data_IF_985617475043
#
_entry.id   IF_985617475043
#
_cell.length_a   1.000
_cell.length_b   1.000
_cell.length_c   1.000
_cell.angle_alpha   90.00
_cell.angle_beta   90.00
_cell.angle_gamma   90.00
#
_symmetry.space_group_name_H-M   'P 1'
#
loop_
_entity.id
_entity.type
_entity.pdbx_description
1 polymer ?
#
# COMPACT_ATOMS: atom_id res chain seq x y z
N UNK A 1 -51.57 -52.90 66.13
CA UNK A 1 -51.52 -51.75 66.40
C UNK A 1 -52.73 -51.12 65.37
N UNK A 2 -54.45 -50.99 67.13
CA UNK A 2 -54.88 -50.28 66.07
C UNK A 2 -55.18 -49.14 66.01
N UNK A 3 -55.07 -48.56 64.41
CA UNK A 3 -55.25 -47.17 64.19
C UNK A 3 -56.80 -46.30 64.47
N UNK A 4 -56.15 -45.18 65.45
CA UNK A 4 -57.31 -44.47 65.78
C UNK A 4 -58.19 -43.91 65.01
N UNK A 5 -59.74 -44.00 65.16
CA UNK A 5 -60.73 -43.85 64.57
C UNK A 5 -60.99 -41.83 64.42
N UNK A 6 -60.95 -42.00 63.25
CA UNK A 6 -60.54 -39.92 62.81
C UNK A 6 -62.34 -39.79 62.82
N UNK A 7 -62.49 -38.86 63.66
CA UNK A 7 -63.89 -38.76 63.99
C UNK A 7 -63.80 -37.47 62.40
N UNK A 8 -65.29 -38.48 61.77
CA UNK A 8 -65.37 -37.95 59.99
C UNK A 8 -66.31 -36.58 60.40
N UNK A 9 -65.63 -35.33 60.12
CA UNK A 9 -66.32 -33.93 60.11
C UNK A 9 -66.87 -33.97 58.54
N UNK A 10 -67.93 -34.50 58.28
CA UNK A 10 -68.44 -34.95 57.20
C UNK A 10 -68.87 -34.06 56.20
N UNK A 11 -68.35 -32.81 56.38
CA UNK A 11 -68.71 -31.56 55.39
C UNK A 11 -67.59 -30.96 54.87
N UNK A 12 -66.49 -30.67 55.73
CA UNK A 12 -65.07 -30.76 55.43
C UNK A 12 -64.02 -31.65 54.70
N UNK A 13 -64.47 -32.68 55.46
CA UNK A 13 -63.80 -33.50 54.59
C UNK A 13 -64.21 -33.75 53.27
N UNK A 14 -65.32 -33.92 52.96
CA UNK A 14 -65.82 -34.26 51.65
C UNK A 14 -65.32 -33.02 50.54
N UNK A 15 -65.59 -31.93 51.49
CA UNK A 15 -64.94 -30.73 50.37
C UNK A 15 -63.85 -31.09 49.99
N UNK A 16 -62.53 -31.16 50.93
CA UNK A 16 -61.26 -31.03 50.85
C UNK A 16 -60.80 -32.57 49.72
N UNK A 17 -61.88 -33.66 49.95
CA UNK A 17 -61.56 -34.52 49.21
C UNK A 17 -62.11 -34.41 47.41
N UNK A 18 -62.98 -33.04 47.04
CA UNK A 18 -63.46 -32.98 45.89
C UNK A 18 -62.92 -32.12 45.44
N UNK A 19 -62.04 -31.11 45.99
CA UNK A 19 -61.55 -30.29 45.81
C UNK A 19 -60.35 -29.97 44.63
N UNK A 20 -59.79 -31.47 44.58
CA UNK A 20 -59.11 -31.48 43.30
C UNK A 20 -60.19 -32.85 42.42
N UNK A 21 -60.80 -33.41 42.55
CA UNK A 21 -61.52 -34.35 41.43
C UNK A 21 -63.00 -33.66 40.55
N UNK A 22 -63.07 -33.70 39.73
CA UNK A 22 -63.57 -33.02 38.58
C UNK A 22 -65.10 -34.55 38.51
N UNK A 23 -66.11 -34.43 37.74
CA UNK A 23 -66.68 -35.36 37.78
C UNK A 23 -66.90 -35.63 36.10
N UNK A 24 -66.46 -36.49 35.23
CA UNK A 24 -66.27 -37.02 34.33
C UNK A 24 -67.33 -38.11 33.80
N UNK A 25 -68.06 -37.90 33.27
CA UNK A 25 -68.72 -39.67 32.69
C UNK A 25 -69.29 -40.11 33.69
N UNK A 26 -69.81 -38.72 34.60
CA UNK A 26 -70.28 -39.75 36.11
C UNK A 26 -69.44 -40.31 37.16
N UNK A 27 -68.36 -40.21 36.74
CA UNK A 27 -67.45 -40.63 37.69
C UNK A 27 -66.26 -39.78 38.32
N UNK A 28 -65.69 -39.61 39.49
CA UNK A 28 -65.05 -38.87 40.14
C UNK A 28 -63.45 -39.30 39.96
N UNK A 29 -63.29 -38.41 38.47
CA UNK A 29 -61.69 -38.93 38.95
C UNK A 29 -60.51 -37.76 38.91
N UNK A 30 -59.62 -37.84 39.60
CA UNK A 30 -58.28 -37.14 39.82
C UNK A 30 -57.83 -36.34 39.07
N UNK A 31 -57.78 -35.13 38.78
CA UNK A 31 -57.39 -34.40 37.34
C UNK A 31 -55.85 -34.51 37.70
N UNK A 32 -54.84 -34.86 36.82
CA UNK A 32 -53.15 -34.58 37.05
C UNK A 32 -53.43 -33.48 36.59
N UNK A 33 -52.35 -32.15 37.19
CA UNK A 33 -52.35 -30.76 36.74
C UNK A 33 -52.08 -30.81 34.90
N UNK A 34 -52.81 -30.50 34.81
CA UNK A 34 -53.52 -29.71 33.57
C UNK A 34 -52.69 -28.60 33.03
N UNK A 35 -51.44 -28.18 33.44
CA UNK A 35 -51.09 -26.63 33.28
C UNK A 35 -51.87 -26.49 31.51
N UNK A 36 -52.38 -25.47 31.58
CA UNK A 36 -52.26 -24.55 30.42
C UNK A 36 -51.15 -24.34 29.60
N UNK A 37 -50.66 -24.94 28.94
CA UNK A 37 -49.42 -25.13 27.95
C UNK A 37 -50.44 -23.68 26.90
N UNK A 38 -50.15 -22.77 27.11
CA UNK A 38 -50.86 -22.08 25.63
C UNK A 38 -49.60 -21.73 25.33
N UNK A 39 -49.81 -22.18 24.04
CA UNK A 39 -48.42 -22.24 22.86
C UNK A 39 -48.50 -20.52 22.64
N UNK A 40 -48.10 -19.71 23.31
CA UNK A 40 -48.49 -18.14 22.93
C UNK A 40 -48.42 -16.66 24.12
N UNK A 41 -47.29 -17.57 25.14
CA UNK A 41 -46.14 -16.86 25.45
C UNK A 41 -45.13 -16.97 25.26
N UNK A 42 -44.39 -16.29 24.61
CA UNK A 42 -42.70 -16.16 24.13
C UNK A 42 -42.81 -16.45 26.05
N UNK A 43 -41.68 -17.33 26.33
CA UNK A 43 -40.92 -17.51 27.44
C UNK A 43 -40.39 -16.17 27.64
N UNK A 44 -40.50 -15.39 29.66
CA UNK A 44 -39.69 -14.33 29.86
C UNK A 44 -38.55 -14.00 29.44
N UNK A 45 -38.34 -14.38 28.31
CA UNK A 45 -36.89 -13.79 27.96
C UNK A 45 -36.86 -12.22 27.49
N UNK A 46 -37.80 -11.56 27.43
CA UNK A 46 -37.89 -9.92 27.69
C UNK A 46 -37.46 -9.25 28.47
N UNK A 47 -36.60 -9.58 29.27
CA UNK A 47 -36.11 -9.23 30.71
C UNK A 47 -34.34 -9.09 30.08
N UNK A 48 -34.23 -7.40 28.85
CA UNK A 48 -32.70 -7.35 29.02
C UNK A 48 -32.96 -6.17 30.28
N UNK A 49 -32.79 -6.12 31.04
CA UNK A 49 -32.48 -5.38 32.58
C UNK A 49 -33.04 -3.65 32.49
N UNK A 50 -34.27 -3.66 31.90
CA UNK A 50 -34.77 -2.22 32.15
C UNK A 50 -36.40 -2.93 32.25
N UNK A 51 -36.21 -2.56 34.25
CA UNK A 51 -37.50 -2.35 34.72
C UNK A 51 -38.60 -1.30 34.52
N UNK A 52 -39.54 -1.61 33.30
CA UNK A 52 -40.90 -0.36 33.11
C UNK A 52 -41.91 -1.23 33.76
N UNK A 53 -42.25 -1.22 34.59
CA UNK A 53 -43.72 -1.31 35.35
C UNK A 53 -44.55 -1.72 34.07
N UNK A 54 -45.06 -2.14 34.33
CA UNK A 54 -46.60 -3.09 33.78
C UNK A 54 -47.31 -1.65 33.13
N UNK A 55 -47.38 -1.80 32.00
CA UNK A 55 -48.44 -0.44 31.33
C UNK A 55 -49.85 -1.46 31.41
N UNK A 56 -50.94 -0.60 31.88
CA UNK A 56 -51.97 -1.23 32.17
C UNK A 56 -53.22 -0.81 31.43
N UNK A 57 -53.14 0.72 30.69
CA UNK A 57 -53.57 1.53 29.96
C UNK A 57 -53.48 1.51 28.53
N UNK A 58 -54.18 1.69 27.33
CA UNK A 58 -53.68 1.51 26.00
C UNK A 58 -53.36 3.00 25.49
N UNK A 59 -52.90 4.15 26.17
CA UNK A 59 -51.91 4.94 25.76
C UNK A 59 -50.51 4.70 26.04
N UNK A 60 -50.14 4.21 27.22
CA UNK A 60 -48.83 3.41 27.59
C UNK A 60 -48.39 2.45 26.30
N UNK A 61 -49.42 1.97 26.31
CA UNK A 61 -48.86 0.62 25.12
C UNK A 61 -48.57 1.33 23.77
N UNK A 62 -49.34 2.22 23.57
CA UNK A 62 -49.19 2.91 22.15
C UNK A 62 -48.02 3.55 22.40
N UNK A 63 -47.35 4.19 23.50
CA UNK A 63 -45.98 4.57 23.99
C UNK A 63 -45.16 3.98 24.14
N UNK A 64 -45.09 2.84 24.87
CA UNK A 64 -44.21 2.00 24.48
C UNK A 64 -44.07 1.27 22.96
N UNK A 65 -45.32 1.11 22.43
CA UNK A 65 -45.15 0.80 20.47
C UNK A 65 -44.03 1.76 19.91
N UNK A 66 -44.62 3.03 19.95
CA UNK A 66 -43.77 4.20 19.30
C UNK A 66 -41.86 4.51 20.17
N UNK A 67 -41.96 4.12 21.60
CA UNK A 67 -40.53 3.85 21.94
C UNK A 67 -39.66 2.48 21.70
N UNK A 68 -40.46 1.48 21.52
CA UNK A 68 -39.68 0.39 21.20
C UNK A 68 -39.12 -0.24 19.42
N UNK A 69 -40.15 0.57 18.89
CA UNK A 69 -40.03 0.75 17.39
C UNK A 69 -38.67 2.24 16.68
N UNK A 70 -39.10 2.85 17.50
CA UNK A 70 -37.79 3.74 17.68
C UNK A 70 -36.19 3.34 18.00
N UNK A 71 -36.60 2.57 19.38
CA UNK A 71 -35.34 2.04 19.99
C UNK A 71 -34.71 0.52 19.13
N UNK A 72 -35.47 0.21 18.08
CA UNK A 72 -35.03 -0.56 17.27
C UNK A 72 -34.21 -0.34 16.38
N UNK A 73 -34.40 1.00 15.71
CA UNK A 73 -33.66 1.81 14.79
C UNK A 73 -32.48 1.67 15.41
N UNK A 74 -32.72 2.82 16.35
CA UNK A 74 -31.55 3.38 17.13
C UNK A 74 -30.44 2.44 17.23
N UNK A 75 -31.19 1.28 18.00
CA UNK A 75 -30.33 0.16 18.31
C UNK A 75 -29.31 -0.61 17.05
N UNK A 76 -29.90 -0.81 15.85
CA UNK A 76 -29.56 -1.54 14.94
C UNK A 76 -28.58 -0.33 14.11
N UNK A 77 -28.86 0.98 14.14
CA UNK A 77 -27.94 2.03 13.72
C UNK A 77 -26.52 1.57 14.77
N UNK A 78 -26.85 1.98 15.67
CA UNK A 78 -25.61 1.61 16.99
C UNK A 78 -24.72 0.22 16.58
N UNK A 79 -25.35 -0.63 16.30
CA UNK A 79 -24.83 -2.41 15.93
C UNK A 79 -23.91 -1.58 14.24
N UNK A 80 -24.69 -1.46 13.47
CA UNK A 80 -23.89 -1.17 12.14
C UNK A 80 -22.84 -0.55 12.14
N UNK A 81 -22.35 1.00 13.08
CA UNK A 81 -21.88 1.72 12.99
C UNK A 81 -20.44 0.59 14.19
N UNK A 82 -21.05 -0.01 14.88
CA UNK A 82 -19.72 -0.74 15.87
C UNK A 82 -18.86 -1.94 14.42
N UNK A 83 -20.25 -2.56 13.80
CA UNK A 83 -19.62 -3.33 13.13
C UNK A 83 -18.84 -2.93 11.90
N UNK A 84 -18.92 -1.41 11.39
CA UNK A 84 -18.17 -0.87 10.58
C UNK A 84 -17.26 -0.30 10.70
N UNK A 85 -16.96 0.20 12.49
CA UNK A 85 -15.49 0.36 12.75
C UNK A 85 -14.53 -0.92 12.72
N UNK A 86 -15.43 -2.00 13.75
CA UNK A 86 -14.30 -3.66 13.13
C UNK A 86 -14.31 -3.85 11.87
N UNK A 87 -14.80 -3.96 11.11
CA UNK A 87 -14.19 -4.11 9.65
C UNK A 87 -13.31 -3.36 9.65
N UNK A 88 -13.76 -2.18 9.66
CA UNK A 88 -12.63 -0.98 9.32
C UNK A 88 -11.21 -1.14 10.05
N UNK A 89 -11.11 -1.40 10.73
CA UNK A 89 -10.14 -2.11 11.77
C UNK A 89 -9.37 -3.34 11.23
N UNK A 90 -10.09 -4.40 11.18
CA UNK A 90 -9.52 -5.45 10.06
C UNK A 90 -8.49 -4.70 8.37
N UNK A 91 -9.31 -4.07 7.92
CA UNK A 91 -8.79 -3.40 6.62
C UNK A 91 -7.74 -3.11 7.03
N UNK A 92 -7.88 -2.23 7.68
CA UNK A 92 -6.57 -1.29 8.47
C UNK A 92 -5.16 -1.93 8.96
N UNK A 93 -6.00 -3.18 9.21
CA UNK A 93 -4.60 -4.42 9.86
C UNK A 93 -4.30 -4.95 8.78
N UNK A 94 -5.05 -5.69 7.92
CA UNK A 94 -4.60 -6.40 6.35
C UNK A 94 -3.80 -5.71 5.64
N UNK A 95 -4.21 -3.91 5.58
CA UNK A 95 -3.24 -3.29 4.77
C UNK A 95 -1.61 -2.57 5.33
N UNK A 96 -1.78 -3.01 6.93
CA UNK A 96 -0.41 -2.62 7.56
C UNK A 96 0.48 -4.08 7.16
N UNK A 97 0.04 -4.90 7.72
CA UNK A 97 0.41 -6.53 7.55
C UNK A 97 0.99 -6.85 5.74
N UNK A 98 0.33 -6.40 4.71
CA UNK A 98 0.45 -6.13 3.33
C UNK A 98 1.34 -5.37 3.02
N UNK A 99 1.42 -4.30 3.60
CA UNK A 99 2.40 -2.88 3.25
C UNK A 99 3.91 -3.34 4.03
N UNK A 100 3.75 -3.77 5.69
CA UNK A 100 5.22 -4.62 6.08
C UNK A 100 5.59 -5.84 5.17
N UNK A 101 4.69 -6.70 4.70
CA UNK A 101 5.44 -7.86 4.04
C UNK A 101 6.05 -7.25 2.72
N UNK A 102 5.36 -5.92 1.99
CA UNK A 102 5.96 -5.80 0.21
C UNK A 102 7.04 -5.04 0.68
N UNK A 103 7.13 -4.37 1.49
CA UNK A 103 8.35 -3.44 1.91
C UNK A 103 9.40 -4.00 2.59
N UNK A 104 9.26 -5.63 3.37
CA UNK A 104 10.35 -6.48 3.44
C UNK A 104 10.98 -7.22 2.15
N UNK A 105 10.19 -7.42 1.21
CA UNK A 105 10.23 -7.77 -0.20
C UNK A 105 11.50 -6.52 -0.78
N UNK A 106 10.94 -5.51 -0.45
CA UNK A 106 11.35 -4.79 -1.82
C UNK A 106 12.42 -3.93 -1.84
N UNK A 107 12.15 -3.30 -0.11
CA UNK A 107 12.99 -1.83 0.38
C UNK A 107 14.17 -2.95 1.28
N UNK A 108 14.99 -3.79 0.61
CA UNK A 108 16.51 -3.88 2.01
C UNK A 108 17.77 -2.79 1.22
N UNK A 109 17.46 -1.79 1.67
CA UNK A 109 18.41 -1.07 0.94
C UNK A 109 20.01 -1.44 1.39
N UNK A 110 20.56 -2.03 0.35
CA UNK A 110 21.94 -3.09 0.77
C UNK A 110 23.19 -1.95 0.90
N UNK A 111 22.86 -1.00 0.67
CA UNK A 111 24.09 0.52 0.85
C UNK A 111 23.16 1.51 0.74
N UNK A 112 23.69 2.78 1.54
CA UNK A 112 23.13 4.32 1.62
C UNK A 112 23.99 4.58 0.27
N UNK A 113 23.46 4.61 -0.97
CA UNK A 113 23.58 5.50 -2.15
C UNK A 113 24.75 7.06 -1.82
N UNK A 114 25.47 6.69 -2.41
CA UNK A 114 26.64 8.17 -2.07
C UNK A 114 25.63 9.09 -3.45
N UNK A 115 25.97 10.24 -2.27
CA UNK A 115 25.00 11.44 -3.23
C UNK A 115 26.23 12.18 -3.83
N UNK A 116 27.56 11.85 -3.75
CA UNK A 116 28.43 12.50 -4.64
C UNK A 116 29.36 11.22 -4.88
N UNK A 117 30.13 11.72 -6.08
CA UNK A 117 31.39 10.61 -6.56
C UNK A 117 32.51 11.75 -7.05
N UNK A 118 33.66 11.68 -6.44
CA UNK A 118 34.48 12.75 -6.85
C UNK A 118 36.02 11.73 -7.80
N UNK A 119 36.29 12.36 -8.43
CA UNK A 119 37.26 11.36 -9.47
C UNK A 119 37.94 12.45 -10.15
N UNK A 120 39.59 12.10 -9.86
CA UNK A 120 40.55 12.07 -10.13
C UNK A 120 40.65 12.36 -12.08
N UNK A 121 40.80 13.40 -12.71
CA UNK A 121 40.67 13.39 -14.58
C UNK A 121 41.95 14.01 -14.74
N UNK A 122 43.17 14.29 -14.15
CA UNK A 122 44.16 15.23 -14.67
C UNK A 122 44.77 13.98 -15.17
N UNK A 123 44.96 12.56 -15.16
CA UNK A 123 45.68 11.91 -16.17
C UNK A 123 44.74 11.42 -17.33
N UNK A 124 43.66 11.82 -17.40
CA UNK A 124 42.66 11.48 -18.54
C UNK A 124 43.10 12.60 -19.86
N UNK A 125 43.70 11.91 -20.70
CA UNK A 125 44.32 12.68 -21.81
C UNK A 125 43.06 13.11 -22.62
N UNK A 126 43.03 14.31 -23.66
CA UNK A 126 41.76 14.53 -24.37
C UNK A 126 41.64 13.72 -25.58
N UNK A 127 40.44 13.24 -25.67
CA UNK A 127 39.53 12.97 -26.54
C UNK A 127 39.97 11.20 -25.95
N UNK A 128 40.24 10.97 -24.69
CA UNK A 128 40.30 9.33 -24.20
C UNK A 128 38.98 9.44 -23.17
N UNK A 129 38.31 8.20 -22.81
CA UNK A 129 37.29 8.09 -21.92
C UNK A 129 37.93 6.90 -20.94
N UNK A 130 37.51 7.54 -19.95
CA UNK A 130 37.38 6.75 -18.42
C UNK A 130 36.13 6.01 -18.13
N UNK A 131 36.24 4.85 -17.84
CA UNK A 131 34.57 4.00 -17.66
C UNK A 131 35.03 3.70 -16.16
N UNK A 132 33.91 4.20 -15.11
CA UNK A 132 34.10 3.79 -13.64
C UNK A 132 32.56 3.26 -13.65
N UNK A 133 32.18 3.01 -12.02
CA UNK A 133 31.04 2.88 -11.88
C UNK A 133 30.67 3.83 -10.48
N UNK A 134 29.54 4.10 -10.78
CA UNK A 134 28.74 5.14 -9.38
C UNK A 134 27.25 4.28 -9.02
N UNK A 135 27.45 4.44 -7.39
CA UNK A 135 25.76 3.70 -7.12
C UNK A 135 25.13 2.08 -7.86
N UNK A 136 26.63 1.78 -8.56
CA UNK A 136 26.38 0.31 -9.11
C UNK A 136 25.93 0.51 -10.61
N UNK A 137 25.81 1.37 -11.01
CA UNK A 137 25.54 2.27 -12.55
C UNK A 137 27.00 2.38 -12.72
N UNK A 138 27.88 1.65 -14.30
CA UNK A 138 28.70 2.31 -15.04
C UNK A 138 28.22 4.13 -15.89
N UNK A 139 29.07 4.58 -15.75
CA UNK A 139 29.50 5.46 -16.07
C UNK A 139 30.70 6.03 -17.05
N UNK A 140 30.56 6.50 -18.13
CA UNK A 140 31.44 7.20 -19.03
C UNK A 140 32.01 8.41 -18.71
N UNK A 141 33.07 8.64 -18.49
CA UNK A 141 33.59 10.07 -18.12
C UNK A 141 34.78 10.53 -19.63
N UNK A 142 34.10 11.48 -20.67
CA UNK A 142 34.71 11.48 -21.76
C UNK A 142 35.59 12.60 -21.65
N UNK A 143 36.67 13.27 -21.86
CA UNK A 143 37.18 14.50 -21.91
C UNK A 143 37.44 15.00 -23.55
N UNK A 144 36.66 16.07 -24.09
CA UNK A 144 36.95 16.34 -25.29
C UNK A 144 37.68 17.32 -25.87
N UNK A 145 38.17 17.08 -27.19
CA UNK A 145 39.06 17.67 -27.69
C UNK A 145 38.34 19.36 -28.06
N UNK A 146 38.58 20.17 -28.31
CA UNK A 146 38.33 21.57 -28.86
C UNK A 146 37.73 21.46 -29.95
N UNK A 147 38.20 20.80 -30.80
CA UNK A 147 37.49 20.28 -32.34
C UNK A 147 36.24 19.58 -31.91
N UNK A 148 36.22 18.70 -31.30
CA UNK A 148 35.41 17.45 -31.02
C UNK A 148 33.98 18.65 -29.77
N UNK A 149 34.53 19.55 -29.23
CA UNK A 149 33.69 20.60 -28.67
C UNK A 149 32.47 21.81 -29.95
N UNK A 150 33.67 21.59 -30.85
CA UNK A 150 33.26 22.73 -32.24
C UNK A 150 32.20 21.86 -32.50
N UNK A 151 32.77 20.64 -33.18
CA UNK A 151 31.56 19.70 -33.92
C UNK A 151 30.50 19.17 -33.44
N UNK A 152 30.50 19.44 -32.29
CA UNK A 152 28.56 18.82 -31.23
C UNK A 152 27.83 19.80 -31.38
N UNK A 153 28.45 21.34 -31.10
CA UNK A 153 27.41 22.69 -31.71
C UNK A 153 27.37 22.81 -33.19
N UNK A 154 28.16 21.96 -34.08
CA UNK A 154 27.58 22.03 -35.57
C UNK A 154 26.92 20.93 -36.07
N UNK A 155 26.15 20.11 -34.94
CA UNK A 155 25.81 19.43 -35.37
C UNK A 155 24.66 19.26 -36.32
N UNK A 156 24.20 18.79 -37.02
CA UNK A 156 22.50 18.63 -38.31
C UNK A 156 21.68 18.29 -37.35
N UNK A 157 20.38 18.88 -36.66
CA UNK A 157 19.62 17.88 -36.32
C UNK A 157 18.77 16.99 -37.21
N UNK A 158 18.92 16.92 -38.23
CA UNK A 158 18.34 16.12 -38.91
C UNK A 158 19.15 14.32 -39.00
N UNK A 159 20.35 14.59 -38.54
CA UNK A 159 21.47 13.03 -38.29
C UNK A 159 21.17 13.14 -36.93
N UNK A 160 20.55 13.67 -35.83
CA UNK A 160 20.05 13.21 -34.56
C UNK A 160 18.74 12.63 -34.39
N UNK A 161 18.82 10.99 -33.90
CA UNK A 161 16.93 10.54 -34.04
C UNK A 161 16.28 11.33 -32.36
N UNK A 162 17.27 11.20 -31.27
CA UNK A 162 16.90 11.87 -30.28
C UNK A 162 16.87 13.75 -29.84
N UNK A 163 15.95 14.48 -30.55
CA UNK A 163 16.05 15.43 -31.22
C UNK A 163 15.13 16.95 -29.65
N UNK A 164 14.86 15.49 -28.62
CA UNK A 164 14.22 16.47 -27.66
C UNK A 164 15.84 16.75 -26.46
N UNK A 165 16.69 15.71 -26.60
CA UNK A 165 17.52 15.54 -25.15
C UNK A 165 18.99 16.68 -25.84
N UNK A 166 19.55 17.26 -25.07
CA UNK A 166 20.80 17.85 -25.14
C UNK A 166 22.28 16.94 -24.44
N UNK A 167 23.31 16.56 -25.04
CA UNK A 167 24.52 16.32 -24.72
C UNK A 167 24.83 17.35 -23.46
N UNK A 168 25.03 16.44 -21.93
CA UNK A 168 25.38 17.69 -20.90
C UNK A 168 26.93 17.63 -20.93
N UNK A 169 27.67 19.26 -21.27
CA UNK A 169 28.96 19.19 -21.50
C UNK A 169 29.53 19.85 -20.31
N UNK A 170 30.33 20.03 -19.53
CA UNK A 170 30.91 20.99 -18.77
C UNK A 170 31.90 21.18 -18.77
N UNK A 171 32.17 22.86 -18.96
CA UNK A 171 33.37 23.28 -19.20
C UNK A 171 34.14 23.30 -17.80
N UNK A 172 35.19 22.70 -17.74
CA UNK A 172 36.05 21.90 -17.18
C UNK A 172 37.50 23.52 -17.12
N UNK A 173 37.10 24.01 -15.62
CA UNK A 173 38.40 25.35 -15.11
C UNK A 173 39.75 24.60 -15.66
N UNK A 174 40.34 23.48 -15.53
CA UNK A 174 41.37 22.71 -15.59
C UNK A 174 41.63 22.50 -17.12
N UNK A 175 42.97 23.28 -17.46
CA UNK A 175 43.53 22.67 -18.63
C UNK A 175 42.41 22.99 -20.22
N UNK A 176 41.94 23.99 -19.91
CA UNK A 176 40.41 24.70 -21.01
C UNK A 176 39.67 23.46 -21.83
N UNK A 177 39.72 22.38 -20.99
CA UNK A 177 38.40 21.67 -21.68
C UNK A 177 37.31 21.42 -21.57
N UNK A 178 36.61 20.55 -22.40
CA UNK A 178 34.74 20.17 -22.10
C UNK A 178 34.62 18.64 -21.67
N UNK A 179 34.36 18.60 -20.34
CA UNK A 179 33.51 16.73 -19.91
C UNK A 179 32.60 16.90 -20.48
N UNK A 180 32.61 15.00 -20.74
CA UNK A 180 30.76 14.97 -21.01
C UNK A 180 31.45 13.35 -20.01
N UNK A 181 29.96 13.65 -18.90
CA UNK A 181 29.59 12.82 -18.19
C UNK A 181 28.49 12.14 -18.55
N UNK A 182 28.45 10.78 -19.08
CA UNK A 182 27.10 9.96 -19.12
C UNK A 182 26.90 8.66 -18.71
N UNK A 183 25.77 8.19 -18.66
CA UNK A 183 25.52 6.87 -18.05
C UNK A 183 25.69 6.01 -19.49
N UNK A 184 26.73 4.67 -18.95
CA UNK A 184 27.02 3.44 -19.90
C UNK A 184 26.10 2.71 -20.23
N UNK A 185 24.66 3.32 -19.45
CA UNK A 185 23.44 1.91 -19.73
C UNK A 185 23.20 2.36 -21.01
N UNK A 186 22.84 1.29 -21.93
CA UNK A 186 22.25 1.73 -23.32
C UNK A 186 20.79 1.83 -23.18
N UNK A 187 19.90 2.83 -23.83
CA UNK A 187 18.75 3.07 -23.28
C UNK A 187 17.62 2.26 -24.04
N UNK A 188 18.16 1.12 -24.77
CA UNK A 188 17.63 0.05 -25.24
C UNK A 188 16.96 -0.73 -23.99
N UNK A 189 18.02 -1.49 -23.77
CA UNK A 189 17.80 -2.52 -23.00
C UNK A 189 18.88 -3.01 -21.83
N UNK A 190 19.65 -2.15 -21.43
CA UNK A 190 20.62 -1.42 -20.45
C UNK A 190 22.24 -2.29 -20.54
N UNK A 191 22.33 -2.79 -21.63
CA UNK A 191 23.41 -3.24 -21.92
C UNK A 191 24.72 -2.10 -22.01
N UNK A 192 25.81 -2.34 -22.50
CA UNK A 192 27.13 -1.28 -22.04
C UNK A 192 27.54 -1.24 -23.23
N UNK A 193 27.53 -0.52 -23.60
CA UNK A 193 28.18 0.26 -25.03
C UNK A 193 29.76 0.55 -25.03
N UNK A 194 30.17 -0.82 -25.91
CA UNK A 194 31.95 -0.80 -25.80
C UNK A 194 32.20 0.79 -26.77
N UNK A 195 33.48 1.44 -26.27
CA UNK A 195 33.65 2.83 -26.71
C UNK A 195 34.63 2.34 -28.06
N UNK A 196 34.76 3.62 -28.63
CA UNK A 196 35.67 4.01 -29.65
C UNK A 196 35.33 2.80 -31.06
N UNK A 197 33.93 2.41 -31.30
CA UNK A 197 33.69 1.81 -31.98
C UNK A 197 32.57 2.48 -32.69
N UNK A 198 32.35 1.76 -34.42
CA UNK A 198 30.88 2.35 -35.25
C UNK A 198 31.71 3.49 -35.99
N UNK A 199 31.02 3.98 -37.00
CA UNK A 199 31.44 5.03 -37.91
C UNK A 199 31.31 6.57 -37.12
N UNK A 200 31.03 6.63 -36.24
CA UNK A 200 30.82 8.00 -35.40
C UNK A 200 32.03 8.02 -34.24
N UNK A 201 32.72 6.79 -33.86
CA UNK A 201 33.95 6.95 -33.26
C UNK A 201 33.49 7.34 -31.80
N UNK A 202 32.10 6.79 -31.35
CA UNK A 202 31.44 7.25 -30.25
C UNK A 202 31.56 5.70 -29.17
N UNK A 203 30.17 5.25 -29.37
CA UNK A 203 30.33 3.68 -28.91
C UNK A 203 29.30 3.11 -29.39
N UNK A 204 29.34 1.51 -29.71
CA UNK A 204 28.32 0.48 -29.75
C UNK A 204 27.91 -0.19 -29.31
N UNK A 205 26.70 -0.71 -29.14
CA UNK A 205 25.97 -1.82 -28.09
C UNK A 205 25.89 -2.76 -29.46
N UNK A 206 26.66 -4.07 -28.58
CA UNK A 206 26.67 -4.91 -29.57
C UNK A 206 25.68 -5.99 -29.09
N UNK A 207 24.67 -5.93 -28.41
CA UNK A 207 23.57 -6.86 -28.14
C UNK A 207 22.56 -6.64 -29.14
N UNK A 208 22.38 -5.17 -29.97
CA UNK A 208 21.45 -4.96 -31.33
C UNK A 208 21.69 -3.89 -31.72
N UNK A 209 23.01 -3.39 -32.08
CA UNK A 209 23.90 -2.89 -33.04
C UNK A 209 23.21 -0.85 -32.65
N UNK A 210 22.79 -0.92 -31.51
CA UNK A 210 22.32 0.93 -31.25
C UNK A 210 24.09 1.05 -31.13
N UNK A 211 24.22 2.47 -32.10
CA UNK A 211 25.06 3.04 -32.54
C UNK A 211 24.89 4.55 -31.88
N UNK A 212 26.19 4.83 -31.00
CA UNK A 212 26.02 6.24 -29.93
C UNK A 212 27.59 7.20 -30.88
N UNK A 213 27.27 8.59 -30.80
CA UNK A 213 28.60 9.38 -31.39
C UNK A 213 29.13 9.61 -30.03
N UNK A 214 30.48 10.34 -30.29
CA UNK A 214 31.15 11.18 -28.96
C UNK A 214 30.58 11.56 -27.94
N UNK A 215 28.96 12.15 -28.40
CA UNK A 215 28.50 12.72 -27.12
C UNK A 215 27.48 12.38 -26.32
N UNK A 216 27.39 10.94 -26.99
CA UNK A 216 26.05 9.77 -26.34
C UNK A 216 24.96 9.75 -27.11
N UNK A 217 24.89 10.65 -28.14
CA UNK A 217 23.83 10.93 -29.06
C UNK A 217 23.33 9.54 -29.68
N UNK A 218 22.12 9.35 -30.08
CA UNK A 218 22.03 8.04 -30.75
C UNK A 218 21.71 8.13 -32.42
N UNK A 219 22.47 7.45 -32.92
CA UNK A 219 22.48 7.66 -34.49
C UNK A 219 22.27 6.73 -35.08
N UNK A 220 22.09 5.40 -34.78
CA UNK A 220 21.73 4.31 -34.91
C UNK A 220 21.15 3.50 -33.94
N UNK A 221 20.21 2.21 -34.91
CA UNK A 221 19.44 1.11 -34.15
C UNK A 221 18.60 0.70 -33.18
N UNK A 222 18.07 0.53 -32.36
CA UNK A 222 16.75 0.54 -31.68
C UNK A 222 16.79 1.05 -30.89
N UNK A 223 17.86 1.46 -30.27
CA UNK A 223 17.86 2.77 -28.96
C UNK A 223 17.40 3.83 -29.93
N UNK A 224 16.11 4.50 -29.04
CA UNK A 224 15.02 5.61 -29.41
C UNK A 224 16.03 7.12 -28.78
N UNK A 225 17.06 6.98 -27.47
CA UNK A 225 17.31 7.77 -26.76
C UNK A 225 18.18 7.85 -26.49
N UNK A 226 18.78 9.31 -26.30
CA UNK A 226 20.58 9.41 -25.87
C UNK A 226 21.02 8.94 -24.80
N UNK A 227 22.01 8.47 -24.49
CA UNK A 227 22.31 7.91 -23.34
C UNK A 227 22.42 9.50 -22.04
N UNK A 228 21.45 9.06 -21.24
CA UNK A 228 21.41 9.75 -20.04
C UNK A 228 22.63 10.74 -19.75
N UNK A 229 22.69 11.89 -19.73
CA UNK A 229 23.63 13.16 -19.22
C UNK A 229 23.68 13.02 -17.62
N UNK A 230 24.65 13.24 -17.06
CA UNK A 230 25.21 13.33 -15.55
C UNK A 230 26.11 14.04 -15.29
N UNK A 231 24.99 15.07 -13.71
CA UNK A 231 25.36 16.37 -13.76
C UNK A 231 26.43 16.42 -13.04
N UNK A 232 27.77 16.89 -13.04
CA UNK A 232 29.12 16.83 -12.70
C UNK A 232 29.51 18.56 -13.14
N UNK A 233 30.52 19.06 -12.43
CA UNK A 233 31.20 20.07 -11.98
C UNK A 233 32.72 19.29 -11.97
N UNK A 234 33.71 20.74 -12.67
CA UNK A 234 34.76 20.08 -12.53
C UNK A 234 35.52 21.30 -11.66
N UNK A 235 36.59 20.80 -10.90
CA UNK A 235 37.38 22.13 -9.83
C UNK A 235 38.65 21.66 -9.84
N UNK A 236 40.41 22.15 -10.38
CA UNK A 236 41.75 21.90 -10.67
C UNK A 236 41.63 20.13 -10.93
N UNK A 237 41.08 19.47 -11.86
CA UNK A 237 41.16 18.41 -12.15
C UNK A 237 40.60 17.19 -11.46
N UNK A 238 39.41 17.92 -10.49
CA UNK A 238 38.87 16.86 -9.81
C UNK A 238 37.49 16.99 -10.50
N UNK A 239 36.67 16.19 -10.73
CA UNK A 239 35.87 15.95 -11.44
C UNK A 239 34.77 15.60 -10.04
N UNK A 240 33.81 16.59 -9.63
CA UNK A 240 32.81 15.85 -9.08
C UNK A 240 31.13 15.59 -9.39
N UNK A 241 30.91 14.52 -9.50
CA UNK A 241 29.65 13.93 -9.87
C UNK A 241 28.71 13.85 -8.68
N UNK A 242 27.52 14.58 -9.08
CA UNK A 242 26.51 15.02 -8.06
C UNK A 242 24.96 14.36 -8.62
N UNK A 243 24.21 13.12 -7.52
CA UNK A 243 23.43 13.25 -8.09
C UNK A 243 21.97 14.17 -8.35
N UNK A 244 21.46 13.63 -9.65
CA UNK A 244 20.55 14.73 -10.50
C UNK A 244 19.25 14.85 -9.73
N UNK A 245 19.36 16.52 -9.03
CA UNK A 245 18.42 16.55 -8.61
C UNK A 245 16.77 16.66 -9.01
N UNK A 246 15.94 15.83 -9.34
CA UNK A 246 14.74 15.97 -9.82
C UNK A 246 13.73 17.12 -9.38
N UNK A 247 13.61 17.99 -9.73
CA UNK A 247 12.64 19.08 -9.01
C UNK A 247 11.14 18.66 -8.42
N UNK A 248 11.11 17.67 -9.08
CA UNK A 248 9.65 17.13 -8.37
C UNK A 248 9.72 15.46 -7.86
N UNK A 249 10.92 15.22 -7.38
CA UNK A 249 11.10 13.91 -6.64
C UNK A 249 11.11 14.01 -5.16
N UNK A 250 9.63 13.64 -4.42
CA UNK A 250 9.39 13.78 -3.48
C UNK A 250 11.08 13.49 -2.65
N UNK A 251 10.98 14.17 -1.80
CA UNK A 251 12.44 14.05 -0.90
C UNK A 251 11.93 13.08 0.36
N UNK A 252 11.88 11.88 -0.36
CA UNK A 252 11.40 10.19 -0.03
C UNK A 252 11.97 9.81 0.88
N UNK A 253 13.32 10.25 1.64
CA UNK A 253 14.04 9.47 2.80
C UNK A 253 13.39 9.81 4.12
N UNK A 254 12.51 9.03 4.12
CA UNK A 254 11.94 8.26 5.46
C UNK A 254 13.02 7.63 5.89
N UNK A 255 14.19 7.66 6.45
CA UNK A 255 14.60 6.96 7.49
C UNK A 255 13.72 6.97 8.50
N UNK A 256 13.38 5.28 8.58
CA UNK A 256 12.63 4.57 9.55
C UNK A 256 13.65 3.44 10.04
#
# INVERSE_FOLDING_TARGET
>A
MQRPAFRQFGFMQEYNERKNKKLTNHLLVMEEPRFWLTPARPSNFGDHLDAKTKADNWFDENRLWNEESKDYELKRAQMYMLHGFVISFYALGAKTVATVVYNQMITRVRYIRDSYKELNIKELPPGEVLQTSWNGELIFVRRLTPTEVQQSEAARPAEILDKESKPFLSPATSQNSTILVCSAICTHLGCIPVPYLGAHKGWVCLCHGSVFDKYGRVRQGPAQRNLPGINNTEYDGILCIEEMVFPNEPDGFLYV
#
